data_IF_218307350774
#
_entry.id   IF_218307350774
#
_cell.length_a   1.000
_cell.length_b   1.000
_cell.length_c   1.000
_cell.angle_alpha   90.00
_cell.angle_beta   90.00
_cell.angle_gamma   90.00
#
_symmetry.space_group_name_H-M   'P 1'
#
loop_
_entity.id
_entity.type
_entity.pdbx_description
1 polymer ?
#
# COMPACT_ATOMS: atom_id res chain seq x y z
N UNK A 1 -0.96 -5.25 -11.85
CA UNK A 1 -1.60 -3.53 -11.82
C UNK A 1 -1.66 -3.28 -10.68
N UNK A 2 -0.26 -2.54 -10.62
CA UNK A 2 0.29 -2.19 -9.24
C UNK A 2 -0.54 -0.84 -8.80
N UNK A 3 -0.27 -0.12 -7.65
CA UNK A 3 -0.53 1.30 -7.19
C UNK A 3 0.23 2.37 -7.75
N UNK A 4 1.54 2.35 -8.30
CA UNK A 4 2.20 2.88 -9.28
C UNK A 4 2.26 2.76 -10.91
N UNK A 5 1.51 1.66 -11.11
CA UNK A 5 0.69 1.89 -12.92
C UNK A 5 -0.65 2.33 -12.33
N UNK A 6 -0.66 3.19 -10.84
CA UNK A 6 -1.87 4.19 -10.91
C UNK A 6 -1.28 5.24 -10.35
N UNK A 7 -1.89 6.41 -10.31
CA UNK A 7 -1.66 7.81 -9.93
C UNK A 7 -1.89 7.72 -8.78
N UNK A 8 -1.15 9.04 -8.21
CA UNK A 8 -1.15 9.75 -6.95
C UNK A 8 -2.73 8.94 -5.98
N UNK A 9 -2.81 8.21 -5.15
CA UNK A 9 -3.80 8.55 -4.05
C UNK A 9 -3.92 8.83 -2.81
N UNK A 10 -5.15 9.50 -2.36
CA UNK A 10 -4.98 9.85 -0.97
C UNK A 10 -6.51 9.03 -0.27
N UNK A 11 -6.05 8.86 1.20
CA UNK A 11 -6.54 8.39 2.19
C UNK A 11 -7.58 9.56 3.08
N UNK A 12 -8.22 10.59 2.19
CA UNK A 12 -9.25 11.17 3.08
C UNK A 12 -9.61 10.48 4.36
N UNK A 13 -8.85 10.97 5.42
CA UNK A 13 -9.61 11.00 6.64
C UNK A 13 -10.39 12.54 7.41
N UNK A 14 -12.20 11.70 7.63
CA UNK A 14 -13.14 12.30 7.64
C UNK A 14 -13.16 12.67 9.00
N UNK A 15 -13.06 14.17 9.67
CA UNK A 15 -13.36 14.12 11.10
C UNK A 15 -14.52 15.39 10.71
N UNK A 16 -14.94 15.72 12.54
CA UNK A 16 -15.92 16.75 12.55
C UNK A 16 -14.86 17.73 12.84
N UNK A 17 -15.62 19.01 12.90
CA UNK A 17 -14.95 20.22 13.97
C UNK A 17 -15.60 20.48 14.95
N UNK A 18 -16.62 19.50 15.05
CA UNK A 18 -17.71 19.99 16.27
C UNK A 18 -17.19 19.14 17.44
N UNK A 19 -17.33 19.31 18.75
CA UNK A 19 -17.65 18.80 19.75
C UNK A 19 -18.22 17.37 19.55
N UNK A 20 -17.91 15.97 19.89
CA UNK A 20 -18.37 14.93 19.71
C UNK A 20 -19.22 14.15 20.92
N UNK A 21 -20.89 14.65 19.90
CA UNK A 21 -21.78 13.84 20.56
C UNK A 21 -22.20 12.78 21.38
N UNK A 22 -21.37 11.83 20.58
CA UNK A 22 -21.17 10.13 20.97
C UNK A 22 -19.74 9.60 21.33
N UNK A 23 -19.74 8.23 21.83
CA UNK A 23 -18.75 7.94 22.15
C UNK A 23 -18.28 6.43 21.83
N UNK A 24 -19.43 6.01 20.92
CA UNK A 24 -19.33 5.08 19.76
C UNK A 24 -18.66 5.35 18.20
N UNK A 25 -18.16 4.07 17.78
CA UNK A 25 -17.47 4.56 16.14
C UNK A 25 -19.09 4.18 15.44
N UNK A 26 -19.62 3.51 15.69
CA UNK A 26 -20.88 2.83 14.44
C UNK A 26 -21.78 4.17 14.46
N UNK A 27 -21.45 4.55 12.74
CA UNK A 27 -22.21 5.75 12.22
C UNK A 27 -21.55 7.06 13.07
N UNK A 28 -20.38 6.95 13.66
CA UNK A 28 -20.08 8.32 14.00
C UNK A 28 -18.42 8.42 12.76
N UNK A 29 -18.01 9.99 12.65
CA UNK A 29 -16.92 10.49 12.65
C UNK A 29 -16.40 10.99 13.70
N UNK A 30 -14.63 10.55 13.62
CA UNK A 30 -14.09 11.67 14.96
C UNK A 30 -14.03 12.99 15.05
N UNK A 31 -14.64 13.46 16.31
CA UNK A 31 -14.77 14.72 16.39
C UNK A 31 -14.19 15.47 17.52
N UNK A 32 -14.31 16.87 17.66
CA UNK A 32 -13.30 17.51 18.74
C UNK A 32 -13.96 17.10 20.42
N UNK A 33 -12.28 16.45 21.10
CA UNK A 33 -12.39 16.42 22.53
C UNK A 33 -12.51 17.71 22.95
N UNK A 34 -13.18 18.30 23.60
CA UNK A 34 -13.77 19.43 24.78
C UNK A 34 -12.68 19.37 26.22
N UNK A 35 -12.31 19.78 26.88
CA UNK A 35 -11.30 19.68 28.06
C UNK A 35 -11.29 18.64 28.63
N UNK A 36 -11.06 17.53 27.95
CA UNK A 36 -11.33 16.23 28.39
C UNK A 36 -10.08 15.47 27.63
N UNK A 37 -9.89 14.35 28.53
CA UNK A 37 -7.90 13.89 28.14
C UNK A 37 -8.52 12.73 27.19
N UNK A 38 -7.44 12.82 25.94
CA UNK A 38 -7.98 12.61 24.59
C UNK A 38 -7.53 11.00 24.26
N UNK A 39 -6.40 11.03 25.12
CA UNK A 39 -6.11 9.67 25.39
C UNK A 39 -5.57 8.76 26.93
N UNK A 40 -5.81 7.76 26.96
CA UNK A 40 -6.33 6.93 28.05
C UNK A 40 -5.88 5.54 27.81
N UNK A 41 -5.34 4.72 28.33
CA UNK A 41 -4.94 3.28 28.07
C UNK A 41 -6.07 2.30 28.66
N UNK A 42 -6.55 1.70 26.94
CA UNK A 42 -7.75 0.94 27.61
C UNK A 42 -7.74 0.00 26.44
N UNK A 43 -8.22 -1.10 26.61
CA UNK A 43 -8.68 -2.24 25.58
C UNK A 43 -9.34 -1.27 24.22
N UNK A 44 -8.47 -2.26 22.93
CA UNK A 44 -9.53 -2.35 22.10
C UNK A 44 -10.84 -2.65 22.22
N UNK A 45 -12.20 -2.27 21.61
CA UNK A 45 -13.41 -2.49 22.30
C UNK A 45 -14.07 -2.82 20.75
N UNK A 46 -13.41 -2.13 19.63
CA UNK A 46 -14.32 -2.03 18.43
C UNK A 46 -12.82 -1.88 17.61
N UNK A 47 -13.42 -2.61 16.58
CA UNK A 47 -12.72 -2.34 14.81
C UNK A 47 -13.20 -1.14 14.26
N UNK A 48 -11.98 -0.35 13.69
CA UNK A 48 -11.92 0.93 12.90
C UNK A 48 -12.78 0.26 11.97
N UNK A 49 -13.95 1.36 11.41
CA UNK A 49 -14.44 1.11 10.44
C UNK A 49 -13.41 0.60 8.83
N UNK A 50 -13.82 -0.25 7.77
CA UNK A 50 -12.80 -0.56 6.89
C UNK A 50 -12.76 0.36 6.10
N UNK A 51 -13.86 1.39 5.77
CA UNK A 51 -13.56 2.73 4.80
C UNK A 51 -13.13 3.85 5.81
N UNK A 52 -11.89 3.74 6.08
CA UNK A 52 -11.08 4.48 6.99
C UNK A 52 -10.09 4.16 6.31
N UNK A 53 -9.70 2.83 5.08
CA UNK A 53 -8.79 3.01 4.91
C UNK A 53 -8.87 1.87 3.53
N UNK A 54 -9.76 2.11 2.63
CA UNK A 54 -9.70 1.83 1.38
C UNK A 54 -8.74 0.85 0.67
N UNK A 55 -8.95 -0.33 0.17
CA UNK A 55 -7.88 -0.79 -0.67
C UNK A 55 -7.55 -0.58 -1.88
N UNK A 56 -6.24 -0.09 -2.60
CA UNK A 56 -6.01 0.83 -4.03
C UNK A 56 -5.32 -0.47 -4.42
N UNK A 57 -5.62 -0.68 -5.58
CA UNK A 57 -4.93 -1.28 -6.90
C UNK A 57 -5.52 -2.75 -7.10
N UNK A 58 -5.44 -3.12 -8.50
CA UNK A 58 -6.48 -4.23 -8.71
C UNK A 58 -6.05 -5.59 -8.38
N UNK A 59 -4.60 -5.93 -7.80
CA UNK A 59 -3.86 -6.77 -7.63
C UNK A 59 -3.26 -7.52 -8.97
N UNK A 60 -3.63 -7.15 -9.73
CA UNK A 60 -3.36 -7.94 -10.99
C UNK A 60 -1.55 -8.48 -11.72
N UNK A 61 -1.25 -9.11 -12.18
CA UNK A 61 0.00 -8.95 -12.74
C UNK A 61 0.62 -7.65 -13.63
N UNK A 62 1.75 -7.69 -13.38
CA UNK A 62 2.62 -6.67 -14.39
C UNK A 62 3.70 -7.10 -14.97
N UNK A 63 3.95 -6.55 -16.47
CA UNK A 63 5.12 -6.83 -16.66
C UNK A 63 6.51 -6.32 -16.06
N UNK A 64 7.20 -7.00 -15.53
CA UNK A 64 8.67 -6.29 -15.06
C UNK A 64 9.99 -6.55 -16.10
N UNK A 65 9.62 -6.00 -16.99
CA UNK A 65 10.64 -6.04 -18.12
C UNK A 65 11.26 -5.12 -18.00
N UNK A 66 12.03 -4.11 -18.77
CA UNK A 66 12.60 -3.21 -18.81
C UNK A 66 12.95 -3.45 -20.37
N UNK A 67 13.16 -2.20 -20.94
CA UNK A 67 13.84 -2.19 -22.40
C UNK A 67 14.44 -2.94 -22.55
N UNK A 68 14.66 -3.97 -23.64
CA UNK A 68 15.44 -4.65 -23.76
C UNK A 68 15.97 -5.03 -24.96
N UNK A 69 16.60 -5.75 -25.89
CA UNK A 69 17.49 -5.92 -27.43
C UNK A 69 17.86 -7.30 -27.30
N UNK A 70 17.52 -8.05 -27.95
CA UNK A 70 17.69 -9.83 -28.22
C UNK A 70 19.24 -9.76 -28.88
N UNK A 71 19.92 -10.31 -28.08
CA UNK A 71 21.31 -10.63 -28.84
C UNK A 71 21.36 -11.86 -28.85
N UNK A 72 22.73 -12.49 -29.87
CA UNK A 72 22.80 -14.23 -30.00
C UNK A 72 24.23 -14.19 -28.93
N UNK A 73 23.87 -15.29 -28.13
CA UNK A 73 24.86 -15.84 -27.13
C UNK A 73 25.32 -16.88 -27.67
N UNK A 74 26.73 -16.68 -27.95
CA UNK A 74 27.50 -18.10 -28.41
C UNK A 74 28.74 -18.08 -27.49
N UNK A 75 29.26 -19.55 -26.81
CA UNK A 75 29.86 -20.06 -26.08
C UNK A 75 30.94 -20.57 -26.98
N UNK A 76 32.45 -21.39 -27.05
CA UNK A 76 32.83 -21.79 -27.37
C UNK A 76 33.34 -23.03 -26.35
N UNK A 77 32.92 -24.02 -26.55
CA UNK A 77 32.95 -25.46 -25.93
C UNK A 77 34.15 -25.80 -25.46
N UNK A 78 35.79 -25.35 -25.98
CA UNK A 78 36.47 -25.72 -26.64
C UNK A 78 37.46 -24.20 -26.39
N UNK A 79 38.95 -24.12 -25.48
CA UNK A 79 39.42 -22.86 -25.31
C UNK A 79 40.77 -23.15 -26.21
N UNK A 80 41.45 -22.97 -26.31
CA UNK A 80 42.67 -22.39 -27.27
C UNK A 80 43.57 -23.58 -26.71
N UNK A 81 43.76 -24.26 -25.41
CA UNK A 81 44.57 -25.27 -24.97
C UNK A 81 43.63 -25.67 -23.68
N UNK A 82 44.01 -27.23 -24.29
CA UNK A 82 44.76 -27.88 -25.42
C UNK A 82 43.48 -27.91 -26.71
N UNK A 83 44.25 -27.61 -27.50
CA UNK A 83 42.75 -27.60 -28.82
C UNK A 83 42.68 -28.79 -28.98
N UNK A 84 41.16 -28.94 -29.71
CA UNK A 84 40.81 -30.42 -29.56
C UNK A 84 40.99 -30.70 -30.57
N UNK A 85 41.71 -31.93 -31.19
CA UNK A 85 42.23 -33.05 -32.36
C UNK A 85 40.56 -33.22 -33.10
#
# INVERSE_FOLDING_TARGET
MTTQQIPSHTHPFVASLNNAAASTPTGNVTGQVGASQIYREAPATTPMSPQTAGQTGGSQPHTNFQPYLCINFIISLFGIFPSPT
#
